data_IF_743273250094
#
_entry.id   IF_743273250094
#
_cell.length_a   1.000
_cell.length_b   1.000
_cell.length_c   1.000
_cell.angle_alpha   90.00
_cell.angle_beta   90.00
_cell.angle_gamma   90.00
#
_symmetry.space_group_name_H-M   'P 1'
#
loop_
_entity.id
_entity.type
_entity.pdbx_description
1 polymer ?
#
# COMPACT_ATOMS: atom_id res chain seq x y z
N UNK A 1 -36.65 28.18 -7.11
CA UNK A 1 -37.37 27.02 -5.73
C UNK A 1 -36.27 26.31 -6.27
N UNK A 2 -35.51 26.33 -5.08
CA UNK A 2 -34.70 25.58 -4.38
C UNK A 2 -35.91 24.06 -3.83
N UNK A 3 -35.63 22.80 -4.22
CA UNK A 3 -36.36 21.56 -4.09
C UNK A 3 -35.31 21.36 -2.66
N UNK A 4 -36.31 21.40 -1.78
CA UNK A 4 -35.17 20.83 -0.24
C UNK A 4 -35.34 19.15 0.15
N UNK A 5 -36.16 18.61 -0.90
CA UNK A 5 -35.86 17.17 -0.75
C UNK A 5 -34.60 16.63 -1.68
N UNK A 6 -33.98 17.38 -2.90
CA UNK A 6 -33.01 17.01 -3.48
C UNK A 6 -31.66 17.26 -2.54
N UNK A 7 -31.62 18.55 -1.70
CA UNK A 7 -30.26 18.41 -0.87
C UNK A 7 -30.14 17.54 0.75
N UNK A 8 -31.29 16.97 0.97
CA UNK A 8 -31.70 15.94 1.85
C UNK A 8 -30.88 14.69 1.16
N UNK A 9 -31.04 14.10 0.10
CA UNK A 9 -31.34 12.95 -0.77
C UNK A 9 -29.26 13.21 -0.68
N UNK A 10 -28.76 14.10 -1.28
CA UNK A 10 -27.30 14.25 -1.60
C UNK A 10 -26.89 14.38 0.06
N UNK A 11 -27.09 14.92 0.77
CA UNK A 11 -26.73 14.75 1.91
C UNK A 11 -26.50 13.37 3.03
N UNK A 12 -27.28 12.41 2.83
CA UNK A 12 -27.56 11.30 2.77
C UNK A 12 -27.08 10.12 2.00
N UNK A 13 -26.36 10.48 0.74
CA UNK A 13 -25.67 9.79 0.21
C UNK A 13 -24.33 10.14 0.33
N UNK A 14 -23.97 11.49 0.53
CA UNK A 14 -22.41 11.94 0.79
C UNK A 14 -22.13 10.85 2.05
N UNK A 15 -23.06 11.02 2.96
CA UNK A 15 -22.34 10.35 4.24
C UNK A 15 -22.83 8.89 4.30
N UNK A 16 -22.89 8.06 3.21
CA UNK A 16 -23.29 6.81 3.40
C UNK A 16 -21.87 6.30 2.56
N UNK A 17 -21.53 7.30 1.43
CA UNK A 17 -19.80 7.12 0.65
C UNK A 17 -19.05 7.37 1.76
N UNK A 18 -19.12 8.24 2.42
CA UNK A 18 -18.28 8.57 3.60
C UNK A 18 -17.85 6.90 4.59
N UNK A 19 -18.86 7.10 4.91
CA UNK A 19 -19.38 5.54 5.85
C UNK A 19 -18.45 4.35 5.40
N UNK A 20 -18.63 3.99 4.18
CA UNK A 20 -18.66 2.94 3.27
C UNK A 20 -16.78 2.85 3.36
N UNK A 21 -16.35 4.37 3.00
CA UNK A 21 -14.66 4.34 2.61
C UNK A 21 -14.33 4.35 3.82
N UNK A 22 -14.74 5.00 4.86
CA UNK A 22 -13.97 4.48 6.07
C UNK A 22 -14.54 3.31 7.08
N UNK A 23 -15.07 2.43 6.79
CA UNK A 23 -15.65 1.03 6.82
C UNK A 23 -13.98 0.35 5.85
N UNK A 24 -13.95 0.60 4.76
CA UNK A 24 -13.05 -0.24 3.70
C UNK A 24 -11.39 -0.11 4.63
N UNK A 25 -10.86 1.50 4.89
CA UNK A 25 -10.14 1.81 5.59
C UNK A 25 -9.72 1.22 6.62
N UNK A 26 -10.82 1.38 7.89
CA UNK A 26 -10.62 0.74 9.11
C UNK A 26 -10.36 -0.62 9.36
N UNK A 27 -11.25 -1.42 8.38
CA UNK A 27 -10.95 -2.68 8.31
C UNK A 27 -9.48 -3.31 7.73
N UNK A 28 -8.93 -2.63 6.87
CA UNK A 28 -7.90 -3.04 6.45
C UNK A 28 -8.04 -3.98 5.14
N UNK A 29 -9.57 -3.39 4.53
CA UNK A 29 -10.13 -4.10 3.10
C UNK A 29 -9.41 -3.37 2.22
N UNK A 30 -9.55 -1.97 2.01
CA UNK A 30 -9.15 -1.11 1.33
C UNK A 30 -7.49 -1.41 0.84
N UNK A 31 -6.29 -1.13 1.69
CA UNK A 31 -5.27 -1.84 2.02
C UNK A 31 -4.78 -3.00 1.32
N UNK A 32 -5.80 -4.02 1.23
CA UNK A 32 -5.24 -5.71 0.89
C UNK A 32 -5.67 -5.25 -0.52
N UNK A 33 -6.92 -4.35 -0.83
CA UNK A 33 -7.18 -4.33 -2.53
C UNK A 33 -6.03 -3.65 -3.21
N UNK A 34 -5.65 -2.19 -2.57
CA UNK A 34 -4.40 -1.50 -2.97
C UNK A 34 -3.18 -2.75 -3.36
N UNK A 35 -2.63 -3.45 -2.74
CA UNK A 35 -1.72 -4.73 -2.42
C UNK A 35 -2.27 -5.64 -3.67
N UNK A 36 -3.08 -6.33 -3.46
CA UNK A 36 -3.75 -7.21 -5.02
C UNK A 36 -3.71 -6.04 -6.30
N UNK A 37 -4.07 -5.05 -6.04
CA UNK A 37 -3.52 -3.82 -7.24
C UNK A 37 -2.39 -4.03 -7.54
N UNK A 38 -1.28 -3.99 -6.85
CA UNK A 38 -0.18 -4.25 -7.26
C UNK A 38 0.42 -5.59 -8.06
N UNK A 39 -0.16 -6.93 -7.61
CA UNK A 39 0.30 -8.07 -7.88
C UNK A 39 -0.30 -7.99 -9.81
N UNK A 40 -1.83 -7.34 -9.63
CA UNK A 40 -2.86 -6.90 -10.89
C UNK A 40 -1.52 -6.62 -12.30
N UNK A 41 -1.30 -5.33 -11.54
CA UNK A 41 -0.15 -4.36 -12.06
C UNK A 41 0.81 -5.14 -12.77
N UNK A 42 1.73 -6.24 -11.76
CA UNK A 42 2.47 -6.95 -12.08
C UNK A 42 2.43 -8.15 -13.12
N UNK A 43 1.61 -8.27 -12.93
CA UNK A 43 0.82 -9.77 -13.96
C UNK A 43 0.74 -9.09 -15.51
N UNK A 44 -0.13 -7.81 -15.50
CA UNK A 44 -0.24 -7.33 -16.84
C UNK A 44 0.89 -6.96 -17.43
N UNK A 45 1.78 -5.83 -16.57
CA UNK A 45 2.78 -5.44 -17.39
C UNK A 45 4.05 -6.48 -17.74
N UNK A 46 4.55 -7.55 -16.80
CA UNK A 46 5.24 -8.83 -16.91
C UNK A 46 4.65 -9.77 -18.42
N UNK A 47 3.61 -9.54 -18.32
CA UNK A 47 2.67 -9.94 -19.56
C UNK A 47 2.01 -11.84 -19.11
N UNK A 48 1.70 -11.88 -18.25
CA UNK A 48 1.75 -13.58 -17.25
C UNK A 48 0.47 -13.29 -17.65
N UNK A 49 -0.19 -14.59 -17.21
CA UNK A 49 -1.22 -15.29 -17.38
C UNK A 49 -1.98 -14.48 -15.74
N UNK A 50 -3.23 -14.02 -16.07
CA UNK A 50 -4.09 -13.57 -14.53
C UNK A 50 -4.64 -15.06 -13.89
N UNK A 51 -4.19 -15.38 -12.75
CA UNK A 51 -4.60 -16.12 -12.45
C UNK A 51 -5.16 -15.77 -10.61
N UNK A 52 -6.16 -16.35 -10.12
CA UNK A 52 -6.60 -16.16 -8.82
C UNK A 52 -5.69 -16.06 -7.64
N UNK A 53 -4.99 -18.10 -7.53
CA UNK A 53 -4.38 -17.87 -5.86
C UNK A 53 -3.18 -16.75 -5.70
N UNK A 54 -2.53 -16.41 -7.03
CA UNK A 54 -1.40 -15.47 -6.31
C UNK A 54 -2.10 -13.93 -5.73
N UNK A 55 -3.28 -13.56 -6.61
CA UNK A 55 -4.29 -12.42 -5.90
C UNK A 55 -4.69 -13.17 -4.69
N UNK A 56 -4.92 -13.86 -3.95
CA UNK A 56 -5.66 -14.77 -3.08
C UNK A 56 -4.45 -14.63 -2.30
N UNK A 57 -3.16 -14.93 -2.59
CA UNK A 57 -2.18 -15.12 -1.47
C UNK A 57 -2.20 -13.79 -0.83
N UNK A 58 -1.87 -12.91 -1.74
CA UNK A 58 -1.08 -11.23 -1.57
C UNK A 58 -2.33 -10.57 -0.67
N UNK A 59 -3.88 -10.77 -0.60
CA UNK A 59 -5.29 -10.66 -0.08
C UNK A 59 -4.95 -10.97 1.51
N UNK A 60 -4.90 -12.19 1.45
CA UNK A 60 -4.96 -12.84 2.66
C UNK A 60 -3.45 -12.18 3.41
N UNK A 61 -2.35 -12.52 2.92
CA UNK A 61 -1.12 -12.45 3.46
C UNK A 61 -1.19 -10.65 4.17
N UNK A 62 -1.65 -9.78 3.39
CA UNK A 62 -1.69 -8.17 3.56
C UNK A 62 -2.79 -7.99 4.87
N UNK A 63 -3.90 -8.98 4.60
CA UNK A 63 -5.05 -8.86 5.66
C UNK A 63 -4.84 -8.78 6.93
N UNK A 64 -3.62 -10.38 7.02
CA UNK A 64 -2.97 -10.92 8.40
C UNK A 64 -1.96 -9.93 8.48
N UNK A 65 -0.96 -9.14 8.20
CA UNK A 65 -0.46 -8.26 8.41
C UNK A 65 -0.91 -7.18 8.93
N UNK A 66 -1.71 -6.48 8.24
CA UNK A 66 -2.05 -5.22 8.54
C UNK A 66 -3.20 -5.47 10.14
N UNK A 67 -4.23 -6.69 9.84
CA UNK A 67 -4.83 -6.61 11.16
C UNK A 67 -3.65 -6.91 12.51
N UNK A 68 -3.08 -7.94 12.51
CA UNK A 68 -1.90 -7.69 13.39
C UNK A 68 -1.29 -6.29 14.16
N UNK A 69 -0.83 -5.81 13.01
CA UNK A 69 -0.63 -4.24 13.31
C UNK A 69 -1.26 -3.28 14.29
N UNK A 70 -2.38 -3.56 13.44
CA UNK A 70 -3.30 -2.49 14.31
C UNK A 70 -3.97 -3.25 15.99
N UNK A 71 -3.61 -4.60 16.00
CA UNK A 71 -4.01 -4.67 17.62
C UNK A 71 -2.41 -4.50 18.50
N UNK A 72 -1.34 -4.69 17.78
CA UNK A 72 -0.01 -4.31 18.72
C UNK A 72 0.10 -2.92 18.66
N UNK A 73 -0.25 -1.88 18.05
CA UNK A 73 -0.02 -0.37 17.89
C UNK A 73 -1.81 0.53 18.26
N UNK A 74 -2.30 -0.06 18.97
CA UNK A 74 -3.59 0.44 19.17
C UNK A 74 -3.35 1.66 20.21
N UNK A 75 -2.56 1.34 20.77
CA UNK A 75 -2.00 2.93 22.18
C UNK A 75 -2.27 4.04 21.17
N UNK A 76 -0.82 3.81 19.86
CA UNK A 76 -0.42 4.96 19.32
C UNK A 76 -1.50 5.14 18.48
N UNK A 77 -2.45 4.51 17.83
CA UNK A 77 -3.50 4.46 17.15
C UNK A 77 -4.29 5.40 17.93
N UNK A 78 -4.71 5.50 18.83
CA UNK A 78 -5.46 5.70 19.96
C UNK A 78 -5.36 7.61 19.94
N UNK A 79 -3.88 8.23 19.65
CA UNK A 79 -3.31 9.48 19.56
C UNK A 79 -3.71 9.76 17.57
N UNK A 80 -3.09 9.13 17.13
CA UNK A 80 -2.69 9.58 15.66
C UNK A 80 -3.92 9.19 14.91
N UNK A 81 -5.27 8.65 15.17
CA UNK A 81 -6.03 7.79 14.37
C UNK A 81 -7.35 7.64 15.30
N UNK A 82 -7.98 8.37 16.12
CA UNK A 82 -8.99 7.57 17.35
C UNK A 82 -10.13 6.94 16.41
N UNK A 83 -10.15 7.21 15.61
CA UNK A 83 -11.58 6.46 15.26
C UNK A 83 -11.35 5.39 14.24
N UNK A 84 -9.93 5.27 13.83
CA UNK A 84 -9.23 3.74 14.07
C UNK A 84 -9.35 2.78 15.52
N UNK A 85 -8.60 3.53 16.45
CA UNK A 85 -8.84 2.76 17.35
C UNK A 85 -9.83 2.39 18.22
N UNK A 86 -11.05 3.20 17.68
CA UNK A 86 -12.31 2.75 18.37
C UNK A 86 -13.50 1.68 17.41
N UNK A 87 -12.83 1.68 15.85
CA UNK A 87 -13.23 0.91 15.38
C UNK A 87 -12.83 -1.10 15.49
N UNK A 88 -11.28 -0.88 15.87
CA UNK A 88 -10.45 -1.90 15.94
C UNK A 88 -10.84 -2.46 17.52
N UNK A 89 -11.54 -1.63 18.54
CA UNK A 89 -11.77 -2.11 19.99
C UNK A 89 -13.02 -2.80 19.96
N UNK A 90 -13.96 -2.27 18.77
CA UNK A 90 -15.14 -2.64 18.70
C UNK A 90 -15.34 -4.01 17.93
N UNK A 91 -14.53 -3.99 16.70
CA UNK A 91 -14.88 -5.44 15.87
C UNK A 91 -13.31 -6.00 15.75
N UNK A 92 -11.86 -5.41 15.89
CA UNK A 92 -10.84 -5.52 15.81
C UNK A 92 -10.43 -7.53 15.94
N UNK A 93 -11.27 -7.88 17.02
CA UNK A 93 -11.20 -9.87 17.25
C UNK A 93 -11.97 -10.38 16.27
N UNK A 94 -13.31 -10.19 15.52
CA UNK A 94 -13.37 -10.45 14.76
C UNK A 94 -12.24 -10.66 13.09
N UNK A 95 -11.92 -9.17 12.86
CA UNK A 95 -10.92 -9.24 11.74
C UNK A 95 -9.61 -9.74 11.98
N UNK A 96 -8.93 -10.15 13.30
CA UNK A 96 -7.65 -10.77 13.39
C UNK A 96 -8.23 -12.20 13.34
N UNK A 97 -9.53 -12.72 13.87
CA UNK A 97 -9.39 -14.23 13.44
C UNK A 97 -9.78 -14.08 12.08
N UNK A 98 -10.38 -13.81 11.19
CA UNK A 98 -10.81 -13.96 9.47
C UNK A 98 -9.33 -13.65 8.80
N UNK A 99 -8.26 -12.71 9.00
CA UNK A 99 -6.98 -12.34 8.55
C UNK A 99 -6.15 -13.78 9.22
N UNK A 100 -6.57 -14.45 10.00
CA UNK A 100 -5.17 -14.91 10.41
C UNK A 100 -6.06 -16.38 10.09
N UNK A 101 -7.14 -16.51 9.45
CA UNK A 101 -8.05 -17.63 8.80
C UNK A 101 -7.25 -17.66 7.53
N UNK A 102 -7.54 -16.46 6.98
CA UNK A 102 -7.21 -16.08 5.59
C UNK A 102 -6.19 -16.64 5.30
N UNK A 103 -4.75 -16.06 6.36
CA UNK A 103 -3.27 -16.31 5.97
C UNK A 103 -3.42 -18.11 6.44
N UNK A 104 -3.81 -18.06 7.07
CA UNK A 104 -3.41 -20.08 7.14
C UNK A 104 -4.20 -21.12 6.22
N UNK A 105 -5.50 -20.19 5.56
CA UNK A 105 -5.97 -21.07 4.32
C UNK A 105 -4.84 -21.18 2.84
N UNK A 106 -4.01 -19.40 3.38
CA UNK A 106 -3.73 -19.46 1.94
C UNK A 106 -2.04 -20.25 1.94
N UNK A 107 -1.68 -20.57 2.92
CA UNK A 107 -0.54 -21.17 3.22
C UNK A 107 -0.96 -22.89 3.39
N UNK A 108 -1.71 -23.41 3.72
CA UNK A 108 -3.00 -24.91 3.45
C UNK A 108 -2.48 -24.44 1.82
N UNK A 109 -3.22 -23.43 1.27
CA UNK A 109 -3.25 -23.84 -0.17
C UNK A 109 -1.66 -24.38 -0.88
N UNK A 110 -1.04 -23.48 -0.88
CA UNK A 110 0.35 -23.29 -1.09
C UNK A 110 1.02 -24.42 -0.78
N UNK A 111 1.06 -25.15 0.19
CA UNK A 111 1.61 -26.25 0.62
C UNK A 111 0.60 -27.36 -0.15
N UNK A 112 -0.89 -27.58 -0.17
CA UNK A 112 -1.26 -28.65 -0.36
C UNK A 112 -1.32 -28.85 -2.46
N UNK A 113 -1.02 -28.05 -2.62
CA UNK A 113 -0.31 -27.99 -4.39
C UNK A 113 0.75 -27.38 -4.52
N UNK A 114 1.89 -28.09 -3.70
CA UNK A 114 3.03 -27.84 -3.39
C UNK A 114 3.77 -27.13 -4.07
N UNK A 115 3.46 -25.88 -4.34
CA UNK A 115 4.09 -24.96 -4.43
C UNK A 115 5.34 -24.45 -3.81
N UNK A 116 6.57 -24.28 -5.04
CA UNK A 116 7.92 -24.39 -4.33
C UNK A 116 8.29 -23.37 -3.39
N UNK A 117 7.13 -22.25 -3.61
CA UNK A 117 7.66 -20.74 -2.42
C UNK A 117 6.94 -21.28 -1.22
N UNK A 118 6.06 -21.62 -0.88
CA UNK A 118 5.63 -21.96 0.07
C UNK A 118 6.06 -21.51 1.27
N UNK A 119 7.36 -21.78 1.40
CA UNK A 119 7.94 -21.42 2.75
C UNK A 119 8.24 -19.57 2.89
N UNK A 120 8.32 -18.70 1.78
CA UNK A 120 8.45 -17.36 1.72
C UNK A 120 6.84 -17.09 1.99
N UNK A 121 5.89 -17.38 2.21
CA UNK A 121 5.10 -17.07 3.17
C UNK A 121 5.04 -17.08 4.46
N UNK A 122 6.16 -17.11 4.76
CA UNK A 122 6.33 -17.15 6.77
C UNK A 122 7.32 -16.01 6.72
N UNK A 123 7.32 -15.04 5.67
CA UNK A 123 8.20 -13.68 5.56
C UNK A 123 6.78 -12.62 6.09
N UNK A 124 6.11 -12.57 5.83
CA UNK A 124 4.55 -11.81 6.41
C UNK A 124 4.97 -12.00 7.68
N UNK A 125 5.17 -12.95 7.98
CA UNK A 125 5.15 -13.38 9.90
C UNK A 125 6.26 -12.75 10.75
N UNK A 126 7.53 -13.30 9.86
CA UNK A 126 8.70 -12.59 10.11
C UNK A 126 8.83 -10.73 10.30
N UNK A 127 8.53 -10.10 8.93
CA UNK A 127 8.11 -9.19 9.10
C UNK A 127 7.71 -8.23 10.11
N UNK A 128 6.13 -8.74 10.53
CA UNK A 128 5.13 -8.34 11.43
C UNK A 128 5.75 -8.72 12.79
N UNK A 129 6.85 -9.19 12.96
CA UNK A 129 7.08 -9.70 14.54
C UNK A 129 8.72 -8.86 14.75
N UNK A 130 9.19 -8.34 13.51
CA UNK A 130 10.59 -7.46 13.86
C UNK A 130 10.07 -6.16 13.88
N UNK A 131 9.16 -5.94 12.79
CA UNK A 131 8.39 -4.57 12.96
C UNK A 131 7.79 -3.79 14.12
N UNK A 132 7.07 -4.88 15.16
CA UNK A 132 6.12 -4.59 15.83
C UNK A 132 6.61 -4.94 17.04
N UNK A 133 7.71 -6.06 17.60
CA UNK A 133 8.07 -6.21 18.13
C UNK A 133 9.74 -5.84 18.63
N UNK A 134 10.64 -6.25 17.69
CA UNK A 134 11.57 -5.59 17.29
C UNK A 134 12.68 -3.99 16.92
N UNK A 135 11.66 -3.16 17.55
CA UNK A 135 11.53 -1.74 17.73
C UNK A 135 12.45 -1.27 16.78
N UNK A 136 12.30 -2.03 15.05
CA UNK A 136 13.06 -1.98 13.52
C UNK A 136 11.85 -0.51 13.81
N UNK A 137 10.51 -0.08 13.94
CA UNK A 137 9.95 0.96 13.48
C UNK A 137 10.87 2.25 14.41
N UNK A 138 11.67 2.51 14.87
CA UNK A 138 12.39 3.51 16.17
C UNK A 138 13.61 4.02 14.98
N UNK A 139 13.95 3.42 14.01
CA UNK A 139 15.11 3.55 13.24
C UNK A 139 14.93 4.54 12.02
N UNK A 140 15.39 5.61 12.41
CA UNK A 140 15.25 6.51 11.38
C UNK A 140 15.18 6.04 9.96
N UNK A 141 14.90 6.05 8.96
CA UNK A 141 13.95 6.31 7.58
C UNK A 141 13.78 4.62 7.76
N UNK A 142 14.24 3.56 8.13
CA UNK A 142 14.38 2.02 8.19
C UNK A 142 12.58 1.61 8.27
N UNK A 143 12.34 2.91 9.21
CA UNK A 143 10.44 2.07 9.00
C UNK A 143 9.93 2.19 7.56
N UNK A 144 10.72 3.58 7.21
CA UNK A 144 9.68 3.59 6.15
C UNK A 144 10.39 2.69 4.36
N UNK A 145 11.34 2.14 5.04
CA UNK A 145 11.86 1.04 3.70
C UNK A 145 11.25 -0.30 4.17
N UNK A 146 11.02 -0.81 5.24
CA UNK A 146 10.80 -1.47 5.44
C UNK A 146 9.62 -1.75 5.12
N UNK A 147 8.90 -1.13 5.04
CA UNK A 147 7.36 -0.80 4.65
C UNK A 147 7.29 -0.75 2.93
N UNK A 148 8.38 -0.04 2.46
CA UNK A 148 8.56 -0.14 0.94
C UNK A 148 8.92 -1.26 0.38
N UNK A 149 9.77 -2.59 1.04
CA UNK A 149 10.56 -3.71 1.03
C UNK A 149 9.31 -4.86 1.02
N UNK A 150 8.79 -4.70 2.12
CA UNK A 150 7.00 -5.50 2.44
C UNK A 150 6.64 -5.66 0.88
N UNK A 151 6.01 -4.04 0.54
CA UNK A 151 5.26 -4.27 -0.59
C UNK A 151 6.01 -4.55 -2.10
N UNK A 152 7.48 -4.54 -2.10
CA UNK A 152 8.06 -4.70 -3.25
C UNK A 152 8.04 -6.24 -3.07
N UNK A 153 7.83 -7.02 -2.07
CA UNK A 153 7.76 -8.11 -2.32
C UNK A 153 6.81 -9.10 -3.05
N UNK A 154 5.89 -7.88 -3.39
CA UNK A 154 4.62 -8.58 -4.08
C UNK A 154 4.99 -8.45 -5.54
N UNK A 155 5.66 -7.93 -6.08
CA UNK A 155 5.82 -8.58 -7.82
C UNK A 155 7.08 -9.57 -7.42
N UNK A 156 7.84 -9.64 -6.24
CA UNK A 156 8.91 -10.87 -6.49
C UNK A 156 8.40 -12.14 -6.02
N UNK A 157 7.14 -12.49 -5.29
CA UNK A 157 6.39 -13.07 -5.20
C UNK A 157 5.74 -13.77 -6.32
N UNK A 158 5.19 -12.54 -7.22
CA UNK A 158 4.42 -12.77 -8.57
C UNK A 158 5.24 -13.51 -9.36
N UNK A 159 6.50 -12.76 -9.47
CA UNK A 159 7.63 -13.99 -10.85
C UNK A 159 8.11 -14.58 -10.11
N UNK A 160 8.18 -14.67 -8.74
CA UNK A 160 8.69 -16.39 -8.41
C UNK A 160 7.39 -17.36 -9.05
N UNK A 161 6.49 -17.00 -8.53
CA UNK A 161 4.82 -18.19 -9.00
C UNK A 161 4.72 -18.37 -10.19
N UNK A 162 5.53 -17.71 -11.37
CA UNK A 162 5.19 -18.04 -12.06
C UNK A 162 7.11 -18.12 -13.18
N UNK A 163 7.68 -18.61 -12.12
CA UNK A 163 9.24 -18.65 -12.67
C UNK A 163 9.69 -17.88 -13.81
N UNK A 164 9.64 -16.36 -13.25
CA UNK A 164 9.74 -15.05 -14.12
C UNK A 164 10.65 -14.59 -12.87
N UNK A 165 10.95 -14.88 -11.31
CA UNK A 165 11.69 -14.08 -10.65
C UNK A 165 12.74 -13.00 -10.91
N UNK A 166 13.53 -13.69 -11.79
CA UNK A 166 14.70 -13.20 -12.40
C UNK A 166 14.67 -11.65 -13.82
N UNK A 167 13.50 -12.04 -13.95
CA UNK A 167 13.10 -10.89 -15.35
C UNK A 167 13.80 -9.65 -15.25
N UNK A 168 13.90 -9.03 -15.90
CA UNK A 168 13.90 -8.07 -15.58
C UNK A 168 12.97 -6.48 -15.40
N UNK A 169 11.52 -6.90 -15.98
CA UNK A 169 10.31 -7.01 -15.56
C UNK A 169 10.10 -6.80 -13.91
N UNK A 170 10.30 -8.08 -13.43
CA UNK A 170 9.88 -8.08 -12.18
C UNK A 170 10.74 -7.63 -11.27
N UNK A 171 12.12 -7.39 -11.35
CA UNK A 171 13.11 -7.08 -10.84
C UNK A 171 13.25 -4.97 -10.86
N UNK A 172 12.73 -4.38 -12.00
CA UNK A 172 12.21 -3.28 -12.16
C UNK A 172 10.63 -2.82 -11.79
N UNK A 173 10.01 -3.92 -11.72
CA UNK A 173 8.47 -3.64 -10.71
C UNK A 173 8.74 -3.69 -9.06
N UNK A 174 9.63 -4.94 -8.74
CA UNK A 174 10.01 -4.56 -7.41
C UNK A 174 10.85 -3.41 -7.04
N UNK A 175 12.08 -2.71 -7.39
CA UNK A 175 12.41 -1.33 -7.17
C UNK A 175 11.86 -0.04 -7.22
N UNK A 176 10.98 -0.58 -8.17
CA UNK A 176 9.76 0.62 -8.54
C UNK A 176 8.88 0.91 -7.04
N UNK A 177 7.85 -0.14 -6.90
CA UNK A 177 7.08 -0.42 -6.23
C UNK A 177 7.65 -0.23 -4.64
N UNK A 178 9.06 -1.05 -4.44
CA UNK A 178 9.88 -0.09 -3.12
C UNK A 178 9.78 0.98 -2.95
N UNK A 179 10.58 1.75 -3.87
CA UNK A 179 10.72 3.23 -4.13
C UNK A 179 9.36 3.72 -4.19
N UNK A 180 8.14 3.86 -4.41
CA UNK A 180 6.95 4.55 -4.24
C UNK A 180 6.37 4.48 -3.29
N UNK A 181 6.34 3.44 -2.29
CA UNK A 181 5.49 3.27 -0.98
C UNK A 181 6.61 3.57 -0.22
N UNK A 182 7.95 3.62 -0.28
CA UNK A 182 8.81 4.07 1.02
C UNK A 182 8.47 6.19 0.88
N UNK A 183 8.29 6.35 -0.41
CA UNK A 183 8.27 7.92 -0.98
C UNK A 183 6.71 8.63 0.27
N UNK A 184 5.18 7.49 -0.17
CA UNK A 184 4.38 7.19 0.45
C UNK A 184 4.37 7.27 2.04
N UNK A 185 5.52 6.28 2.08
CA UNK A 185 5.30 6.41 3.81
C UNK A 185 6.18 7.74 4.89
N UNK A 186 6.65 8.10 4.11
CA UNK A 186 7.39 9.38 4.58
C UNK A 186 6.51 10.42 4.69
N UNK A 187 5.75 10.41 3.31
CA UNK A 187 4.33 11.85 3.58
C UNK A 187 2.85 11.17 4.02
N UNK A 188 3.50 9.60 4.99
CA UNK A 188 2.19 8.88 6.03
C UNK A 188 2.34 9.63 7.50
N UNK A 189 4.10 9.91 7.15
CA UNK A 189 4.69 10.17 8.62
C UNK A 189 4.45 11.35 8.88
N UNK A 190 3.42 12.25 8.28
CA UNK A 190 3.14 13.95 8.27
C UNK A 190 2.15 13.98 9.36
N UNK A 191 1.60 12.87 9.10
CA UNK A 191 0.12 12.89 9.97
C UNK A 191 0.14 12.34 11.26
N UNK A 192 1.44 11.59 11.38
CA UNK A 192 1.87 10.74 12.84
C UNK A 192 3.27 11.77 13.72
N UNK A 193 3.46 13.19 12.83
CA UNK A 193 4.34 13.59 14.27
C UNK A 193 4.02 13.67 15.59
N UNK A 194 3.21 14.07 16.28
CA UNK A 194 2.79 13.95 17.34
C UNK A 194 3.48 12.98 18.31
N UNK A 195 2.70 11.32 17.46
CA UNK A 195 2.48 10.46 17.82
C UNK A 195 3.92 9.72 17.83
N UNK A 196 4.63 9.81 16.73
CA UNK A 196 6.48 9.62 16.47
C UNK A 196 7.16 10.44 17.61
N UNK A 197 7.07 11.56 17.52
CA UNK A 197 7.24 11.90 18.96
C UNK A 197 7.62 11.67 20.49
N UNK A 198 6.13 11.24 20.84
CA UNK A 198 5.94 11.07 21.90
C UNK A 198 6.36 9.25 22.42
N UNK A 199 6.32 8.16 20.92
CA UNK A 199 7.42 7.12 20.77
C UNK A 199 8.53 7.01 20.78
N UNK A 200 9.32 7.89 20.67
CA UNK A 200 10.48 8.66 20.55
C UNK A 200 11.34 7.88 19.03
N UNK A 201 10.46 7.94 18.04
CA UNK A 201 10.47 7.46 16.67
C UNK A 201 10.82 8.73 16.02
N UNK A 202 12.15 8.67 15.29
CA UNK A 202 12.89 9.87 14.02
C UNK A 202 12.57 9.40 13.20
N UNK A 203 11.43 10.17 12.75
CA UNK A 203 10.94 10.50 11.20
C UNK A 203 11.79 11.21 10.21
N UNK A 204 10.98 11.77 8.79
CA UNK A 204 11.99 12.83 8.00
C UNK A 204 10.46 14.18 8.59
N UNK A 205 9.72 13.71 8.81
CA UNK A 205 8.86 15.30 8.64
C UNK A 205 8.85 15.37 10.15
N UNK A 206 9.58 14.89 11.47
CA UNK A 206 9.73 15.44 12.89
C UNK A 206 10.87 16.01 13.13
N UNK A 207 11.63 15.30 11.92
CA UNK A 207 13.30 16.08 12.16
C UNK A 207 13.62 17.31 11.39
N UNK A 208 12.99 17.00 10.15
CA UNK A 208 13.27 17.91 9.28
C UNK A 208 12.33 19.01 9.00
N UNK A 209 11.06 18.89 9.34
CA UNK A 209 9.47 19.13 9.05
C UNK A 209 8.91 18.77 7.85
N UNK A 210 7.74 19.55 7.94
CA UNK A 210 7.09 18.56 6.78
C UNK A 210 6.73 18.99 5.93
N UNK A 211 7.26 20.44 5.63
CA UNK A 211 8.00 20.59 4.57
C UNK A 211 9.19 20.18 3.53
N UNK A 212 10.27 19.75 4.26
CA UNK A 212 11.19 18.62 3.91
C UNK A 212 10.52 17.89 3.13
N UNK A 213 9.98 16.76 3.68
CA UNK A 213 9.32 15.81 3.35
C UNK A 213 8.55 15.61 2.41
N UNK A 214 7.52 16.63 2.21
CA UNK A 214 7.30 17.01 0.93
C UNK A 214 8.13 17.50 -0.51
N UNK A 215 8.93 17.80 -0.26
CA UNK A 215 9.87 18.67 -0.79
C UNK A 215 11.27 17.14 -1.31
N UNK A 216 11.41 16.47 -0.23
CA UNK A 216 12.55 15.44 -0.54
C UNK A 216 11.56 14.14 -1.41
N UNK A 217 10.31 13.48 -0.62
CA UNK A 217 9.24 13.14 -2.01
C UNK A 217 8.85 13.42 -3.32
N UNK A 218 8.66 14.70 -3.41
CA UNK A 218 8.79 14.99 -4.87
C UNK A 218 9.69 15.20 -5.67
N UNK A 219 11.12 14.80 -5.03
CA UNK A 219 12.21 15.45 -5.85
C UNK A 219 12.55 13.33 -6.38
N UNK A 220 12.36 13.19 -5.24
CA UNK A 220 12.21 11.20 -5.19
C UNK A 220 11.21 10.83 -6.42
N UNK A 221 10.10 11.18 -6.53
CA UNK A 221 9.15 10.95 -7.58
C UNK A 221 9.43 11.49 -8.80
N UNK A 222 10.06 12.57 -9.25
CA UNK A 222 10.85 12.99 -10.15
C UNK A 222 11.58 12.37 -11.15
N UNK A 223 12.64 11.95 -10.16
CA UNK A 223 13.84 11.07 -9.93
C UNK A 223 13.42 9.61 -10.61
N UNK A 224 12.45 9.24 -9.95
CA UNK A 224 11.90 7.67 -10.51
C UNK A 224 11.26 7.85 -11.92
N UNK A 225 10.72 9.25 -11.96
CA UNK A 225 10.01 9.13 -13.51
C UNK A 225 10.99 9.32 -14.32
N UNK A 226 11.91 9.95 -14.42
CA UNK A 226 13.36 10.27 -14.96
C UNK A 226 14.16 9.21 -15.15
N UNK A 227 14.25 8.09 -14.49
CA UNK A 227 14.86 6.97 -14.48
C UNK A 227 13.92 5.83 -14.99
N UNK A 228 12.56 5.75 -15.16
CA UNK A 228 12.02 4.76 -15.99
C UNK A 228 12.03 5.57 -17.62
N UNK A 229 11.58 6.88 -17.82
CA UNK A 229 12.09 7.35 -19.32
C UNK A 229 13.33 6.70 -19.79
N UNK A 230 14.25 6.75 -18.77
CA UNK A 230 15.53 6.85 -19.42
C UNK A 230 16.02 5.10 -19.80
N UNK A 231 15.54 4.13 -18.78
CA UNK A 231 15.05 2.77 -19.01
C UNK A 231 14.35 2.17 -20.56
N UNK A 232 13.63 3.02 -20.19
CA UNK A 232 12.46 2.93 -21.67
C UNK A 232 13.20 3.64 -23.13
N UNK A 233 14.18 4.17 -22.58
CA UNK A 233 14.73 5.19 -24.04
C UNK A 233 15.91 4.35 -23.98
N UNK A 234 16.31 3.51 -23.21
CA UNK A 234 17.83 2.82 -23.43
C UNK A 234 17.30 1.56 -23.93
N UNK A 235 16.37 1.41 -23.76
CA UNK A 235 15.93 -0.13 -24.61
C UNK A 235 15.57 -1.48 -23.94
N UNK A 236 16.17 -1.22 -22.59
CA UNK A 236 15.88 -1.89 -21.13
C UNK A 236 14.33 -2.24 -20.62
N UNK A 237 13.35 -1.05 -21.01
CA UNK A 237 12.14 -1.87 -20.76
C UNK A 237 11.70 -1.27 -21.98
N UNK A 238 9.92 -2.39 -22.08
CA UNK A 238 9.39 -2.08 -23.34
C UNK A 238 8.87 -0.46 -23.02
N UNK A 239 8.00 -0.12 -24.52
CA UNK A 239 7.21 1.27 -23.82
C UNK A 239 5.91 0.80 -22.99
N UNK A 240 5.29 -0.18 -22.84
CA UNK A 240 4.22 -0.41 -22.14
C UNK A 240 4.67 0.26 -20.68
N UNK A 241 5.94 0.30 -19.94
CA UNK A 241 5.77 0.47 -19.16
C UNK A 241 6.12 2.46 -18.64
N UNK A 242 5.71 2.60 -19.73
CA UNK A 242 5.14 4.38 -19.39
C UNK A 242 4.01 4.89 -18.83
N UNK A 243 3.24 3.54 -18.72
CA UNK A 243 2.04 3.42 -17.99
C UNK A 243 2.28 3.91 -16.75
N UNK A 244 3.54 3.32 -15.85
CA UNK A 244 3.75 3.72 -14.30
C UNK A 244 3.95 4.90 -14.31
N UNK A 245 4.41 6.15 -15.41
CA UNK A 245 4.10 7.27 -15.06
C UNK A 245 2.98 8.30 -14.15
N UNK A 246 1.66 7.66 -14.97
CA UNK A 246 0.90 8.18 -14.63
C UNK A 246 0.14 8.07 -13.03
N UNK A 247 1.47 6.73 -11.75
CA UNK A 247 1.33 6.85 -10.55
C UNK A 247 2.10 8.13 -10.33
N UNK A 248 3.43 7.93 -10.97
CA UNK A 248 4.39 9.39 -10.43
C UNK A 248 3.36 10.70 -10.34
N UNK A 249 2.80 10.67 -12.12
CA UNK A 249 1.68 12.09 -11.78
C UNK A 249 0.64 12.39 -10.45
N UNK A 250 0.05 11.01 -10.15
CA UNK A 250 -0.78 10.67 -9.20
C UNK A 250 -0.34 11.59 -7.93
N UNK A 251 1.22 10.69 -7.29
CA UNK A 251 1.83 10.66 -6.28
C UNK A 251 1.89 12.40 -6.20
N UNK A 252 2.83 13.17 -7.34
CA UNK A 252 2.99 14.42 -7.36
C UNK A 252 2.06 15.32 -7.05
N UNK A 253 0.67 14.64 -7.49
CA UNK A 253 -0.47 16.02 -7.11
C UNK A 253 -1.25 15.85 -6.09
N UNK A 254 -0.63 14.45 -4.99
CA UNK A 254 -1.50 14.82 -3.92
C UNK A 254 -0.23 15.39 -2.75
N UNK A 255 0.81 14.61 -2.90
CA UNK A 255 2.40 15.32 -2.04
C UNK A 255 2.17 17.00 -1.36
N UNK A 256 1.78 17.76 -2.07
CA UNK A 256 1.26 19.33 -1.81
C UNK A 256 0.64 19.27 -0.46
N UNK A 257 -0.58 18.58 -0.67
CA UNK A 257 -1.49 18.69 0.39
C UNK A 257 -1.53 17.94 1.32
N UNK A 258 -0.30 17.10 1.71
CA UNK A 258 -0.68 16.32 2.77
C UNK A 258 0.04 16.77 4.04
N UNK A 259 -0.47 17.39 4.92
CA UNK A 259 -0.65 17.81 6.18
C UNK A 259 -1.36 17.23 7.06
N UNK A 260 -0.71 17.60 8.71
CA UNK A 260 -1.30 16.72 9.61
C UNK A 260 -2.60 16.83 10.16
N UNK A 261 -3.06 18.17 9.68
CA UNK A 261 -4.68 18.20 10.14
C UNK A 261 -5.31 17.41 9.13
N UNK A 262 -5.18 16.74 8.05
CA UNK A 262 -5.94 15.27 7.38
C UNK A 262 -6.30 14.57 8.03
N UNK A 263 -7.66 14.28 7.79
CA UNK A 263 -7.95 13.00 7.94
C UNK A 263 -8.04 11.73 7.78
N UNK A 264 -8.25 10.63 8.07
CA UNK A 264 -7.74 9.39 7.68
C UNK A 264 -8.36 8.82 6.21
N UNK A 265 -9.29 9.44 5.58
CA UNK A 265 -9.81 9.01 4.72
C UNK A 265 -8.56 10.16 3.68
N UNK A 266 -8.06 11.00 3.78
CA UNK A 266 -6.88 11.40 2.68
C UNK A 266 -5.87 10.74 2.98
N UNK A 267 -5.25 9.77 3.92
CA UNK A 267 -4.44 9.15 3.91
C UNK A 267 -4.56 7.80 3.63
N UNK A 268 -5.14 6.90 4.03
CA UNK A 268 -5.74 5.40 4.21
C UNK A 268 -6.81 5.59 2.93
N UNK A 269 -7.27 6.53 2.18
CA UNK A 269 -8.08 6.45 0.44
C UNK A 269 -7.48 6.51 -0.11
N UNK A 270 -6.65 8.24 -0.24
CA UNK A 270 -6.24 9.15 -1.49
C UNK A 270 -4.81 8.70 -1.72
N UNK A 271 -3.59 8.64 -0.43
CA UNK A 271 -2.06 7.80 -0.62
C UNK A 271 -2.35 6.52 -0.87
N UNK A 272 -3.18 5.79 -0.24
CA UNK A 272 -2.80 4.45 -0.35
C UNK A 272 -3.70 3.94 -1.74
N UNK A 273 -4.34 4.54 -2.05
CA UNK A 273 -5.17 4.44 -2.91
C UNK A 273 -3.93 4.08 -4.68
N UNK A 274 -3.49 4.79 -4.57
CA UNK A 274 -2.31 4.99 -5.67
C UNK A 274 -1.78 3.72 -6.73
N UNK A 275 -1.83 2.75 -5.91
CA UNK A 275 -1.37 1.48 -6.37
C UNK A 275 -3.26 1.02 -7.26
N UNK A 276 -4.22 1.42 -5.72
CA UNK A 276 -5.39 1.09 -6.80
C UNK A 276 -5.73 1.93 -8.51
N UNK A 277 -4.97 3.39 -8.15
CA UNK A 277 -5.05 4.09 -9.86
C UNK A 277 -4.28 3.19 -10.93
N UNK A 278 -2.74 2.91 -10.13
CA UNK A 278 -2.19 2.47 -11.82
C UNK A 278 -2.84 1.15 -11.99
N UNK A 279 -3.12 0.18 -11.46
CA UNK A 279 -3.77 -1.02 -11.41
C UNK A 279 -5.20 -0.24 -12.66
N UNK A 280 -5.68 0.14 -12.40
CA UNK A 280 -7.13 0.77 -13.24
C UNK A 280 -6.83 1.18 -14.36
N UNK A 281 -5.33 2.24 -14.75
CA UNK A 281 -4.80 2.71 -15.95
C UNK A 281 -4.26 1.76 -16.43
N UNK A 282 -3.61 0.74 -15.72
CA UNK A 282 -3.02 -0.37 -16.47
C UNK A 282 -4.42 -1.30 -17.26
N UNK A 283 -5.12 -1.76 -16.59
CA UNK A 283 -5.93 -2.00 -17.30
C UNK A 283 -7.20 -1.59 -18.45
N UNK A 284 -7.07 -0.48 -18.33
CA UNK A 284 -7.62 0.47 -19.36
C UNK A 284 -6.96 0.66 -20.59
N UNK A 285 -5.40 0.63 -20.55
CA UNK A 285 -4.56 0.62 -21.39
C UNK A 285 -4.42 -0.54 -22.06
N UNK A 286 -4.29 -1.36 -21.30
CA UNK A 286 -4.55 -2.84 -21.96
C UNK A 286 -5.83 -3.11 -22.55
N UNK A 287 -6.80 -2.64 -22.59
CA UNK A 287 -7.83 -2.61 -22.77
C UNK A 287 -8.11 -2.12 -24.38
N UNK A 288 -7.59 -0.62 -24.14
CA UNK A 288 -7.81 0.13 -25.09
C UNK A 288 -6.79 -0.01 -26.43
N UNK A 289 -5.15 0.04 -25.59
CA UNK A 289 -3.89 0.26 -26.42
C UNK A 289 -3.54 -1.09 -27.29
N UNK A 290 -3.55 -1.64 -26.47
CA UNK A 290 -2.95 -3.47 -26.53
C UNK A 290 -3.52 -4.31 -26.66
#
# INVERSE_FOLDING_TARGET
>A
MHNPTRIQWRRGLTSLIIAVLRFLVHSNLFISLATVSVAVTTIFLANLPLESLPLFIVFAATMFVYTVNRFTDIEEDKQNVPQRAAFTKRYGRYWLVTGIALYIAAVGVAITLGLSGAAYLFLPLVVVLLYSVGGVKRLFFVKNLVVGLAWGTIPLGVGYYYGQLRSLEILFLFVYITTMITIAAVIFDIKDIEGDRTEGISTVPNRFGPGWARISSLVATVVVAAAVVFLIAAGMLSRRYLVVLAMNAYVSMYIPFATSDRGPLYYGFVVDGEHVFLMVIVLLTEWLVW
#
